data_IF_608602488962
#
_entry.id   IF_608602488962
#
_cell.length_a   1.000
_cell.length_b   1.000
_cell.length_c   1.000
_cell.angle_alpha   90.00
_cell.angle_beta   90.00
_cell.angle_gamma   90.00
#
_symmetry.space_group_name_H-M   'P 1'
#
loop_
_entity.id
_entity.type
_entity.pdbx_description
1 polymer ?
#
# COMPACT_ATOMS: atom_id res chain seq x y z
N UNK A 1 -4.11 -26.20 -18.46
CA UNK A 1 -3.97 -25.07 -18.00
C UNK A 1 -5.52 -24.35 -18.71
N UNK A 2 -6.47 -24.70 -18.69
CA UNK A 2 -7.81 -24.01 -19.51
C UNK A 2 -8.43 -23.10 -18.30
N UNK A 3 -8.08 -23.73 -17.07
CA UNK A 3 -8.36 -22.40 -16.00
C UNK A 3 -7.57 -21.59 -15.50
N UNK A 4 -6.27 -21.68 -15.63
CA UNK A 4 -5.07 -20.53 -15.49
C UNK A 4 -5.37 -19.09 -16.60
N UNK A 5 -6.24 -19.94 -17.42
CA UNK A 5 -6.29 -18.79 -18.35
C UNK A 5 -7.32 -17.76 -18.43
N UNK A 6 -8.61 -18.45 -17.64
CA UNK A 6 -10.15 -18.10 -17.99
C UNK A 6 -10.15 -17.30 -16.60
N UNK A 7 -9.53 -17.50 -15.66
CA UNK A 7 -9.61 -18.00 -13.96
C UNK A 7 -8.65 -17.40 -13.13
N UNK A 8 -7.42 -18.40 -13.43
CA UNK A 8 -6.21 -18.40 -12.12
C UNK A 8 -5.56 -17.29 -11.76
N UNK A 9 -5.26 -16.19 -13.40
CA UNK A 9 -4.52 -15.21 -13.61
C UNK A 9 -4.85 -14.02 -12.57
N UNK A 10 -6.44 -14.52 -12.76
CA UNK A 10 -7.22 -13.11 -12.30
C UNK A 10 -7.44 -13.00 -10.68
N UNK A 11 -7.43 -14.35 -10.18
CA UNK A 11 -7.65 -14.57 -9.21
C UNK A 11 -6.41 -14.69 -8.30
N UNK A 12 -5.30 -14.84 -9.08
CA UNK A 12 -3.78 -14.77 -8.20
C UNK A 12 -3.61 -13.04 -7.95
N UNK A 13 -3.54 -12.25 -8.91
CA UNK A 13 -4.10 -10.87 -9.11
C UNK A 13 -4.68 -9.92 -8.29
N UNK A 14 -5.69 -10.94 -8.54
CA UNK A 14 -7.14 -9.58 -7.08
C UNK A 14 -6.67 -10.02 -5.79
N UNK A 15 -5.79 -11.22 -5.35
CA UNK A 15 -5.21 -11.75 -3.84
C UNK A 15 -4.30 -11.39 -3.96
N UNK A 16 -3.07 -10.06 -4.66
CA UNK A 16 -2.52 -9.86 -4.72
C UNK A 16 -2.90 -8.15 -4.28
N UNK A 17 -3.48 -7.76 -5.27
CA UNK A 17 -3.94 -6.00 -5.14
C UNK A 17 -5.06 -5.94 -4.28
N UNK A 18 -5.75 -6.66 -3.76
CA UNK A 18 -6.93 -6.77 -2.40
C UNK A 18 -5.76 -7.19 -0.98
N UNK A 19 -4.87 -7.79 -1.15
CA UNK A 19 -4.43 -7.94 0.31
C UNK A 19 -3.95 -6.84 1.04
N UNK A 20 -4.38 -7.08 2.70
CA UNK A 20 -5.34 -5.75 3.56
C UNK A 20 -3.67 -5.68 3.66
N UNK A 21 -2.60 -5.82 3.86
CA UNK A 21 -0.98 -5.32 4.38
C UNK A 21 -1.04 -4.27 3.13
N UNK A 22 -1.01 -4.57 1.72
CA UNK A 22 -1.21 -3.45 0.71
C UNK A 22 -1.37 -1.96 0.80
N UNK A 23 -3.22 -2.63 1.23
CA UNK A 23 -4.20 -1.18 1.76
C UNK A 23 -3.62 -0.95 2.82
N UNK A 24 -3.46 -1.46 3.89
CA UNK A 24 -2.78 -0.62 4.84
C UNK A 24 -1.73 0.10 5.13
N UNK A 25 -0.47 -0.36 3.88
CA UNK A 25 1.02 0.42 3.92
C UNK A 25 0.50 1.74 2.96
N UNK A 26 -0.34 1.34 1.65
CA UNK A 26 -0.55 2.39 0.97
C UNK A 26 -1.12 3.71 1.76
N UNK A 27 -2.69 3.37 2.31
CA UNK A 27 -2.95 4.30 3.32
C UNK A 27 -1.90 5.14 4.14
N UNK A 28 -0.91 4.48 5.33
CA UNK A 28 -0.34 4.91 5.61
C UNK A 28 0.57 5.82 5.17
N UNK A 29 1.18 5.41 4.17
CA UNK A 29 1.91 6.26 3.00
C UNK A 29 1.26 7.66 2.21
N UNK A 30 0.12 7.29 2.39
CA UNK A 30 -0.68 8.34 1.48
C UNK A 30 -0.82 9.94 3.33
N UNK A 31 -1.29 9.40 3.85
CA UNK A 31 -1.35 9.84 5.39
C UNK A 31 0.18 10.74 5.30
N UNK A 32 1.43 10.15 5.57
CA UNK A 32 2.83 10.30 5.46
C UNK A 32 3.13 11.61 4.51
N UNK A 33 3.13 11.34 3.21
CA UNK A 33 2.77 12.28 1.98
C UNK A 33 1.97 13.47 2.58
N UNK A 34 1.10 12.98 2.24
CA UNK A 34 0.49 14.59 2.78
C UNK A 34 0.48 15.28 3.87
N UNK A 35 1.14 14.94 4.81
CA UNK A 35 1.63 15.70 6.45
C UNK A 35 2.76 16.32 5.83
N UNK A 36 4.00 15.87 5.57
CA UNK A 36 4.99 16.53 4.84
C UNK A 36 4.70 17.12 3.48
N UNK A 37 4.11 17.31 2.56
CA UNK A 37 3.40 17.77 1.52
C UNK A 37 2.95 19.21 2.55
N UNK A 38 1.93 19.34 3.54
CA UNK A 38 1.35 20.33 4.28
C UNK A 38 2.80 21.16 4.79
N UNK A 39 3.06 19.96 5.45
CA UNK A 39 4.51 21.11 6.55
C UNK A 39 5.32 21.92 5.29
N UNK A 40 6.23 21.17 4.62
CA UNK A 40 6.63 22.13 3.61
C UNK A 40 5.53 22.88 2.72
N UNK A 41 4.17 22.97 2.35
CA UNK A 41 3.66 24.11 1.75
C UNK A 41 3.80 25.08 2.57
N UNK A 42 3.39 24.60 4.23
CA UNK A 42 3.21 25.68 5.37
C UNK A 42 4.37 26.52 5.09
N UNK A 43 5.75 26.29 5.40
CA UNK A 43 7.01 26.53 5.42
C UNK A 43 7.21 27.65 4.06
N UNK A 44 6.68 27.15 3.14
CA UNK A 44 6.65 28.29 1.98
C UNK A 44 5.50 29.25 2.14
N UNK A 45 4.32 29.14 2.82
CA UNK A 45 3.42 30.44 2.81
C UNK A 45 3.89 30.95 4.26
N UNK A 46 4.24 30.71 4.97
CA UNK A 46 5.14 31.51 6.11
C UNK A 46 6.37 32.32 5.56
N UNK A 47 7.32 31.83 4.62
CA UNK A 47 8.20 32.16 3.95
C UNK A 47 7.56 33.87 3.19
N UNK A 48 6.83 33.64 2.21
CA UNK A 48 6.28 34.57 1.42
C UNK A 48 5.21 35.83 2.51
N UNK A 49 5.12 35.23 3.93
CA UNK A 49 3.95 36.08 4.95
C UNK A 49 5.16 37.37 5.60
N UNK A 50 6.51 36.45 5.15
CA UNK A 50 7.41 37.27 6.00
C UNK A 50 7.62 38.38 5.10
N UNK A 51 8.20 38.13 4.38
CA UNK A 51 9.16 38.76 3.21
C UNK A 51 7.50 39.76 2.42
N UNK A 52 6.33 39.45 2.27
CA UNK A 52 5.66 40.48 1.53
C UNK A 52 5.43 41.72 3.13
N UNK A 53 4.70 40.64 4.25
CA UNK A 53 3.96 41.68 5.39
C UNK A 53 5.62 42.30 6.14
N UNK A 54 6.55 42.06 6.24
CA UNK A 54 7.58 42.60 6.88
C UNK A 54 7.25 42.06 8.43
N UNK A 55 6.49 41.34 8.68
CA UNK A 55 6.09 40.76 10.02
C UNK A 55 7.64 39.50 10.48
N UNK A 56 7.04 38.93 11.58
CA UNK A 56 7.54 37.79 12.21
C UNK A 56 6.75 37.01 12.31
N UNK A 57 6.67 35.80 11.47
CA UNK A 57 5.71 34.68 11.11
C UNK A 57 7.15 33.86 11.00
N UNK A 58 6.52 32.22 11.92
CA UNK A 58 7.23 31.19 11.55
C UNK A 58 5.87 29.92 11.83
N UNK A 59 6.57 28.65 11.79
CA UNK A 59 5.73 27.39 11.62
C UNK A 59 5.19 26.81 12.59
N UNK A 60 5.19 27.74 14.06
CA UNK A 60 4.70 27.49 15.31
C UNK A 60 3.20 27.19 15.37
N UNK A 61 2.22 27.83 14.13
CA UNK A 61 1.09 27.66 14.69
C UNK A 61 0.42 26.25 13.30
N UNK A 62 1.97 25.92 12.47
CA UNK A 62 1.20 24.97 11.92
C UNK A 62 0.53 23.24 12.81
N UNK A 63 -0.32 22.77 12.00
CA UNK A 63 -0.54 21.60 12.46
C UNK A 63 0.21 20.52 12.88
N UNK A 64 1.44 20.63 11.78
CA UNK A 64 2.48 19.50 11.46
C UNK A 64 4.09 20.17 12.76
N UNK A 65 3.49 21.18 13.77
CA UNK A 65 4.55 21.92 14.48
C UNK A 65 5.30 20.97 14.98
N UNK A 66 6.81 20.66 14.96
CA UNK A 66 7.28 19.96 16.30
C UNK A 66 7.39 18.41 15.38
N UNK A 67 6.80 17.94 14.86
CA UNK A 67 6.67 17.09 13.86
C UNK A 67 8.02 16.68 12.58
N UNK A 68 8.29 15.82 13.11
CA UNK A 68 9.14 15.26 12.17
C UNK A 68 8.75 14.37 10.77
N UNK A 69 8.11 15.01 9.58
CA UNK A 69 7.02 14.31 9.15
C UNK A 69 7.74 14.18 7.43
N UNK A 70 9.15 14.77 7.19
CA UNK A 70 10.31 14.03 6.25
C UNK A 70 10.40 12.94 6.06
N UNK A 71 10.76 12.26 7.93
CA UNK A 71 11.49 10.78 8.33
C UNK A 71 10.27 10.32 8.59
N UNK A 72 8.88 10.79 9.06
CA UNK A 72 7.97 9.73 8.47
C UNK A 72 7.77 9.10 7.34
N UNK A 73 7.23 9.84 6.39
CA UNK A 73 7.26 10.02 5.12
C UNK A 73 8.86 8.62 4.63
N UNK A 74 9.89 9.05 4.82
CA UNK A 74 10.85 8.57 4.42
C UNK A 74 10.69 7.06 4.73
N UNK A 75 10.10 6.27 6.76
CA UNK A 75 9.82 5.26 7.35
C UNK A 75 8.60 4.65 6.63
N UNK A 76 7.32 5.25 5.80
CA UNK A 76 6.17 4.89 5.32
C UNK A 76 6.82 4.24 4.01
N UNK A 77 7.53 5.39 3.59
CA UNK A 77 8.42 4.71 2.09
C UNK A 77 8.91 3.29 2.38
N UNK A 78 9.96 3.33 3.21
CA UNK A 78 10.72 1.90 3.27
C UNK A 78 9.86 0.95 3.57
N UNK A 79 9.17 1.08 4.39
CA UNK A 79 8.00 0.04 4.46
C UNK A 79 7.27 -0.69 3.46
N UNK A 80 6.41 0.56 2.73
CA UNK A 80 6.04 -0.17 0.95
C UNK A 80 6.86 -0.61 0.29
N UNK A 81 7.95 -0.12 0.23
CA UNK A 81 9.39 -0.99 -0.35
C UNK A 81 9.87 -2.32 -0.39
N UNK A 82 9.65 -2.41 0.83
CA UNK A 82 10.29 -3.54 1.30
C UNK A 82 9.12 -4.28 2.19
N UNK A 83 7.68 -4.14 1.86
CA UNK A 83 6.41 -4.53 2.00
C UNK A 83 6.45 -6.46 0.88
N UNK A 84 6.40 -7.32 2.44
CA UNK A 84 6.34 -8.82 1.84
C UNK A 84 4.53 -9.19 1.89
N UNK A 85 4.34 -9.19 1.11
CA UNK A 85 2.51 -10.39 0.91
C UNK A 85 2.73 -11.44 0.78
N UNK A 86 1.87 -12.31 2.48
CA UNK A 86 2.06 -13.74 1.83
C UNK A 86 1.44 -14.37 0.84
N UNK A 87 0.52 -13.54 0.29
CA UNK A 87 -0.21 -14.37 -1.04
C UNK A 87 1.22 -14.40 -2.21
N UNK A 88 2.28 -13.72 -2.45
CA UNK A 88 3.10 -13.93 -3.33
C UNK A 88 3.96 -14.87 -2.87
N UNK A 89 4.33 -15.28 -1.87
CA UNK A 89 5.02 -16.32 -1.16
C UNK A 89 4.45 -17.60 -1.29
N UNK A 90 2.92 -18.17 -1.11
CA UNK A 90 2.28 -18.90 -1.27
C UNK A 90 2.32 -18.84 -2.98
N UNK A 91 1.94 -17.99 -3.48
CA UNK A 91 2.16 -18.22 -5.37
C UNK A 91 3.45 -18.89 -5.86
N UNK A 92 4.77 -18.13 -5.29
CA UNK A 92 5.84 -18.50 -5.39
C UNK A 92 6.05 -20.31 -5.16
N UNK A 93 6.05 -20.40 -3.79
CA UNK A 93 5.67 -21.96 -3.99
C UNK A 93 4.95 -22.83 -4.71
N UNK A 94 3.96 -22.43 -5.15
CA UNK A 94 3.10 -23.33 -5.96
C UNK A 94 3.76 -23.45 -6.99
N UNK A 95 4.22 -22.07 -8.06
CA UNK A 95 5.64 -22.45 -8.87
C UNK A 95 6.18 -23.24 -9.53
N UNK A 96 6.67 -23.71 -8.08
CA UNK A 96 7.60 -24.85 -8.21
C UNK A 96 7.63 -26.04 -8.04
N UNK A 97 6.36 -26.51 -8.29
CA UNK A 97 5.60 -27.78 -8.25
C UNK A 97 5.79 -27.90 -9.75
N UNK A 98 5.82 -29.45 -10.37
CA UNK A 98 5.52 -30.11 -11.33
C UNK A 98 4.02 -29.38 -11.83
N UNK A 99 3.14 -29.76 -11.04
CA UNK A 99 1.62 -29.47 -10.90
C UNK A 99 1.14 -28.28 -10.24
N UNK A 100 2.20 -27.17 -10.61
CA UNK A 100 1.85 -25.73 -10.28
C UNK A 100 0.19 -25.77 -10.70
N UNK A 101 -0.47 -25.73 -11.52
CA UNK A 101 -1.72 -25.62 -11.48
C UNK A 101 -3.04 -26.16 -10.73
N UNK A 102 -2.61 -27.50 -10.64
CA UNK A 102 -3.22 -27.86 -9.37
C UNK A 102 -2.95 -26.91 -8.17
N UNK A 103 -2.09 -26.67 -7.59
CA UNK A 103 -1.72 -25.80 -6.37
C UNK A 103 -1.92 -24.78 -6.19
N UNK A 104 -1.96 -24.08 -7.78
CA UNK A 104 -2.53 -22.76 -7.62
C UNK A 104 -4.15 -22.52 -7.48
N UNK A 105 -4.90 -23.65 -7.86
CA UNK A 105 -6.06 -23.94 -7.70
C UNK A 105 -6.81 -23.95 -6.47
N UNK A 106 -5.55 -24.54 -5.33
CA UNK A 106 -6.29 -25.20 -4.22
C UNK A 106 -5.94 -23.94 -3.41
N UNK A 107 -4.94 -22.91 -3.68
CA UNK A 107 -4.63 -21.62 -2.82
C UNK A 107 -5.75 -20.88 -3.46
N UNK A 108 -6.31 -21.03 -4.88
CA UNK A 108 -7.25 -19.24 -5.26
C UNK A 108 -8.68 -20.75 -5.99
N UNK A 109 -9.06 -21.03 -4.79
CA UNK A 109 -10.56 -21.99 -4.98
C UNK A 109 -11.00 -21.22 -6.31
N UNK A 110 -12.46 -21.76 -6.81
CA UNK A 110 -13.40 -21.38 -7.83
C UNK A 110 -14.08 -21.14 -7.01
N UNK A 111 -14.85 -20.19 -7.15
CA UNK A 111 -16.55 -19.42 -5.84
C UNK A 111 -17.52 -20.07 -6.32
N UNK A 112 -17.55 -21.66 -7.46
CA UNK A 112 -18.36 -22.57 -7.00
C UNK A 112 -18.24 -23.66 -6.70
N UNK A 113 -16.90 -23.81 -5.97
CA UNK A 113 -16.84 -25.21 -4.95
C UNK A 113 -16.97 -25.08 -3.99
N UNK A 114 -17.47 -24.09 -3.17
CA UNK A 114 -17.91 -23.95 -2.24
C UNK A 114 -19.76 -23.76 -1.56
N UNK A 115 -20.40 -23.58 -2.75
CA UNK A 115 -22.26 -23.30 -2.60
C UNK A 115 -22.61 -25.00 -2.38
N UNK A 116 -21.87 -25.94 -3.77
CA UNK A 116 -21.88 -27.09 -3.55
C UNK A 116 -22.00 -27.96 -1.95
N UNK A 117 -21.03 -27.62 -1.03
CA UNK A 117 -20.69 -27.95 0.57
C UNK A 117 -21.79 -28.03 1.53
N UNK A 118 -22.87 -27.08 0.68
CA UNK A 118 -24.10 -26.66 1.49
C UNK A 118 -25.45 -27.08 1.13
N UNK A 119 -25.40 -27.90 0.10
CA UNK A 119 -27.14 -28.43 -0.35
C UNK A 119 -27.32 -29.47 0.76
#
# INVERSE_FOLDING_TARGET
MLWLKERGIISVANSVLNADELGETVAHLLVAARNDGYTQGYAECSHHVVNALKVDWDTSRSATHGVDTEAALAAAKTQFNTLQLPVMDLVTVALQSEDFVMQLREIFPDRDDDDDALA
#
